data_IF_306764701752
#
_entry.id   IF_306764701752
#
_cell.length_a   1.000
_cell.length_b   1.000
_cell.length_c   1.000
_cell.angle_alpha   90.00
_cell.angle_beta   90.00
_cell.angle_gamma   90.00
#
_symmetry.space_group_name_H-M   'P 1'
#
loop_
_entity.id
_entity.type
_entity.pdbx_description
1 polymer ?
#
# COMPACT_ATOMS: atom_id res chain seq x y z
N UNK A 1 14.16 -14.05 18.17
CA UNK A 1 13.59 -12.73 18.24
C UNK A 1 12.11 -12.77 17.86
N UNK A 2 11.53 -11.98 18.25
CA UNK A 2 10.58 -11.68 17.37
C UNK A 2 10.12 -11.23 16.71
N UNK A 3 8.47 -10.72 15.79
CA UNK A 3 8.72 -10.00 14.44
C UNK A 3 8.26 -8.21 15.02
N UNK A 4 7.74 -8.05 16.17
CA UNK A 4 7.78 -6.93 17.04
C UNK A 4 9.17 -6.05 17.21
N UNK A 5 10.05 -6.73 18.04
CA UNK A 5 11.51 -6.73 18.14
C UNK A 5 11.89 -6.19 17.44
N UNK A 6 11.94 -7.09 16.09
CA UNK A 6 13.17 -6.44 15.10
C UNK A 6 12.53 -5.44 14.20
N UNK A 7 11.24 -5.30 14.43
CA UNK A 7 10.40 -4.26 13.82
C UNK A 7 11.12 -2.85 14.28
N UNK A 8 11.45 -2.95 15.68
CA UNK A 8 11.68 -1.64 16.57
C UNK A 8 13.09 -1.62 16.90
N UNK A 9 14.16 -2.34 16.17
CA UNK A 9 15.16 -2.35 15.90
C UNK A 9 15.76 -1.28 15.15
N UNK A 10 16.94 -0.94 15.58
CA UNK A 10 17.27 0.31 14.79
C UNK A 10 18.07 0.37 13.37
N UNK A 11 17.82 -0.48 12.87
CA UNK A 11 18.73 -1.31 12.05
C UNK A 11 17.17 -1.24 11.04
N UNK A 12 15.74 -1.29 11.35
CA UNK A 12 14.41 -0.81 10.18
C UNK A 12 14.17 0.36 10.35
N UNK A 13 14.52 1.56 11.02
CA UNK A 13 13.98 2.39 11.55
C UNK A 13 13.66 3.33 9.81
N UNK A 14 14.57 3.15 9.34
CA UNK A 14 14.40 3.46 7.58
C UNK A 14 13.26 2.98 6.73
N UNK A 15 13.09 1.62 6.78
CA UNK A 15 12.33 0.90 6.07
C UNK A 15 10.86 0.99 7.07
N UNK A 16 10.53 1.22 8.38
CA UNK A 16 9.65 1.60 9.04
C UNK A 16 9.00 3.11 8.58
N UNK A 17 9.84 3.84 8.44
CA UNK A 17 9.73 5.58 7.90
C UNK A 17 8.91 5.21 6.51
N UNK A 18 9.71 4.52 5.64
CA UNK A 18 9.17 4.64 4.60
C UNK A 18 7.73 3.80 4.28
N UNK A 19 7.28 3.08 5.30
CA UNK A 19 6.50 2.20 4.96
C UNK A 19 5.05 2.66 5.81
N UNK A 20 5.62 3.44 6.87
CA UNK A 20 4.58 4.64 7.35
C UNK A 20 4.36 5.46 6.38
N UNK A 21 5.46 6.02 5.21
CA UNK A 21 5.20 7.33 4.38
C UNK A 21 4.02 6.56 3.06
N UNK A 22 3.92 5.35 2.83
CA UNK A 22 3.37 4.99 1.82
C UNK A 22 1.87 4.56 2.08
N UNK A 23 1.76 4.44 4.20
CA UNK A 23 0.54 4.42 3.95
C UNK A 23 -0.20 5.71 4.56
N UNK A 24 0.99 6.89 4.55
CA UNK A 24 0.37 8.09 4.30
C UNK A 24 -0.14 8.46 3.60
N UNK A 25 0.69 8.18 2.08
CA UNK A 25 0.17 8.37 0.66
C UNK A 25 -1.21 7.99 0.20
N UNK A 26 -1.08 6.54 0.67
CA UNK A 26 -2.44 5.39 0.28
C UNK A 26 -3.75 6.46 1.16
N UNK A 27 -3.77 6.97 2.41
CA UNK A 27 -4.85 7.65 3.09
C UNK A 27 -5.19 8.45 2.29
N UNK A 28 -4.23 9.90 2.02
CA UNK A 28 -4.10 10.46 0.96
C UNK A 28 -4.92 10.58 -0.06
N UNK A 29 -4.52 9.70 -0.87
CA UNK A 29 -5.07 9.16 -2.23
C UNK A 29 -6.67 8.59 -2.05
N UNK A 30 -6.83 7.92 -0.90
CA UNK A 30 -8.25 7.42 -0.62
C UNK A 30 -9.63 9.05 -0.10
N UNK A 31 -8.79 10.01 0.53
CA UNK A 31 -9.66 11.50 1.16
C UNK A 31 -9.51 11.60 -0.45
N UNK A 32 -8.25 12.09 -1.69
CA UNK A 32 -8.86 12.47 -2.83
C UNK A 32 -9.70 11.94 -3.55
N UNK A 33 -9.83 10.52 -3.84
CA UNK A 33 -10.60 9.88 -4.36
C UNK A 33 -12.28 9.93 -3.48
N UNK A 34 -12.40 10.07 -2.82
CA UNK A 34 -13.58 10.47 -2.26
C UNK A 34 -14.41 11.64 -2.18
N UNK A 35 -13.14 13.08 -1.94
CA UNK A 35 -14.07 14.38 -2.54
C UNK A 35 -14.00 14.42 -3.52
N UNK A 36 -13.41 13.54 -5.20
CA UNK A 36 -13.71 13.96 -6.13
C UNK A 36 -15.01 13.17 -6.85
N UNK A 37 -14.99 12.30 -6.02
CA UNK A 37 -16.17 10.32 -6.53
C UNK A 37 -17.07 10.47 -5.84
N UNK A 38 -16.79 11.16 -4.59
CA UNK A 38 -17.74 10.62 -3.86
C UNK A 38 -19.30 12.15 -3.59
N UNK A 39 -18.06 13.22 -3.15
CA UNK A 39 -18.55 14.39 -2.94
C UNK A 39 -19.07 15.25 -4.43
N UNK A 40 -17.98 15.11 -5.06
CA UNK A 40 -18.01 16.10 -6.79
C UNK A 40 -19.07 15.39 -7.68
N UNK A 41 -19.01 13.90 -7.69
CA UNK A 41 -19.34 13.55 -8.65
C UNK A 41 -20.87 12.83 -8.69
N UNK A 42 -20.90 12.91 -7.22
CA UNK A 42 -22.49 11.99 -6.41
C UNK A 42 -22.75 10.23 -6.50
N UNK A 43 -21.64 9.93 -6.86
CA UNK A 43 -21.00 8.67 -7.11
C UNK A 43 -20.92 7.71 -6.03
N UNK A 44 -22.06 7.03 -5.36
CA UNK A 44 -22.56 6.45 -4.52
C UNK A 44 -21.24 5.28 -4.29
N UNK A 45 -21.32 3.92 -5.64
CA UNK A 45 -20.42 3.57 -5.77
C UNK A 45 -18.91 3.80 -5.79
N UNK A 46 -18.58 4.71 -5.88
CA UNK A 46 -16.83 4.97 -5.16
C UNK A 46 -16.64 4.74 -3.77
N UNK A 47 -17.60 4.78 -3.34
CA UNK A 47 -17.81 4.56 -1.51
C UNK A 47 -16.90 3.22 -1.24
N UNK A 48 -17.29 2.02 -1.94
CA UNK A 48 -16.64 1.05 -2.31
C UNK A 48 -15.01 0.82 -2.17
N UNK A 49 -14.72 1.67 -3.36
CA UNK A 49 -13.50 2.04 -3.65
C UNK A 49 -12.52 2.54 -2.78
N UNK A 50 -13.01 3.45 -2.22
CA UNK A 50 -12.46 4.60 -0.98
C UNK A 50 -12.36 3.44 0.98
N UNK A 51 -13.37 2.68 0.74
CA UNK A 51 -13.35 1.54 1.51
C UNK A 51 -12.03 0.90 1.55
N UNK A 52 -11.92 0.03 -0.28
CA UNK A 52 -10.98 -0.52 -0.29
C UNK A 52 -9.62 -0.27 -0.20
N UNK A 53 -9.12 0.75 -0.52
CA UNK A 53 -7.67 1.97 -0.88
C UNK A 53 -7.83 2.20 1.21
N UNK A 54 -8.53 2.31 2.00
CA UNK A 54 -8.04 2.64 2.76
C UNK A 54 -8.06 1.48 4.22
N UNK A 55 -8.95 0.21 3.70
CA UNK A 55 -8.54 -0.74 4.17
C UNK A 55 -7.23 -2.01 3.63
N UNK A 56 -6.64 -1.50 2.34
CA UNK A 56 -5.48 -2.10 2.02
C UNK A 56 -4.55 -1.01 2.96
N UNK A 57 -4.55 -0.06 3.25
CA UNK A 57 -3.65 1.01 3.53
C UNK A 57 -3.48 0.77 5.12
N UNK A 58 -4.29 0.37 5.41
CA UNK A 58 -4.21 0.00 7.24
C UNK A 58 -3.27 -1.43 7.72
N UNK A 59 -4.06 -2.41 6.51
CA UNK A 59 -3.53 -3.79 6.30
C UNK A 59 -1.25 -3.33 6.00
N UNK A 60 -1.33 -2.58 4.93
CA UNK A 60 0.21 -2.33 4.88
C UNK A 60 0.56 -1.69 6.23
N UNK A 61 0.01 -1.28 6.97
CA UNK A 61 0.81 -0.68 8.35
C UNK A 61 0.50 -1.42 9.40
N UNK A 62 -0.02 -2.45 9.41
CA UNK A 62 -0.42 -3.34 11.04
C UNK A 62 0.65 -4.68 10.42
N UNK A 63 -0.15 -4.99 9.21
CA UNK A 63 0.37 -6.02 9.27
C UNK A 63 2.01 -6.53 8.08
N UNK A 64 1.92 -5.36 7.29
CA UNK A 64 3.03 -5.56 6.50
C UNK A 64 3.07 -6.83 5.74
N UNK A 65 1.89 -7.10 5.21
CA UNK A 65 1.70 -8.72 4.55
C UNK A 65 1.36 -8.48 3.14
N UNK A 66 2.26 -9.71 2.65
CA UNK A 66 2.82 -9.74 1.14
C UNK A 66 1.43 -9.88 0.15
N UNK A 67 0.38 -10.48 0.81
CA UNK A 67 -0.59 -10.69 0.01
C UNK A 67 -1.56 -8.69 -0.12
N UNK A 68 -1.43 -8.23 0.73
CA UNK A 68 -1.94 -6.87 0.65
C UNK A 68 -1.34 -5.62 -0.21
N UNK A 69 0.01 -5.79 0.09
CA UNK A 69 0.85 -5.54 -1.19
C UNK A 69 0.48 -5.92 -2.40
N UNK A 70 0.28 -7.01 -2.94
CA UNK A 70 0.11 -7.68 -4.08
C UNK A 70 -1.33 -7.27 -4.33
N UNK A 71 -2.40 -7.40 -3.47
CA UNK A 71 -3.82 -6.94 -4.14
C UNK A 71 -4.03 -5.58 -4.21
N UNK A 72 -3.07 -5.11 -3.63
CA UNK A 72 -2.70 -3.23 -3.68
C UNK A 72 -2.43 -2.88 -5.80
N UNK A 73 -1.48 -3.42 -5.61
CA UNK A 73 -0.94 -3.27 -6.93
C UNK A 73 -2.45 -4.10 -8.32
N UNK A 74 -2.47 -5.09 -7.55
CA UNK A 74 -3.52 -5.74 -8.81
C UNK A 74 -4.70 -4.83 -9.11
N UNK A 75 -5.19 -3.84 -7.80
CA UNK A 75 -6.42 -3.00 -7.64
C UNK A 75 -5.83 -1.74 -8.77
N UNK A 76 -4.76 -1.29 -8.33
CA UNK A 76 -4.15 -0.08 -9.25
C UNK A 76 -4.10 -0.10 -10.77
N UNK A 77 -3.56 -1.65 -11.05
CA UNK A 77 -3.43 -1.52 -12.39
C UNK A 77 -5.00 -2.01 -13.06
N UNK A 78 -6.39 -2.61 -12.15
CA UNK A 78 -7.28 -2.29 -12.44
C UNK A 78 -8.12 -0.85 -12.90
N UNK A 79 -7.64 -0.36 -11.78
CA UNK A 79 -8.33 1.51 -11.82
C UNK A 79 -7.66 2.53 -12.56
N UNK A 80 -6.30 1.81 -12.87
CA UNK A 80 -6.02 2.59 -14.44
C UNK A 80 -6.33 2.35 -15.77
N UNK A 81 -6.38 1.03 -16.05
CA UNK A 81 -7.42 0.43 -17.07
C UNK A 81 -8.49 0.74 -17.41
N UNK A 82 -9.52 0.67 -16.25
CA UNK A 82 -11.48 1.06 -16.09
C UNK A 82 -10.79 2.78 -16.44
N UNK A 83 -10.10 3.75 -15.92
CA UNK A 83 -10.18 4.74 -15.84
C UNK A 83 -9.74 5.56 -17.85
N UNK A 84 -8.65 4.58 -17.92
CA UNK A 84 -8.50 4.72 -19.71
C UNK A 84 -9.08 4.35 -20.56
N UNK A 85 -10.15 3.71 -20.21
CA UNK A 85 -11.13 2.96 -20.77
C UNK A 85 -12.74 3.99 -20.90
N UNK A 86 -12.58 4.39 -19.89
CA UNK A 86 -14.01 4.86 -19.63
C UNK A 86 -13.68 6.94 -19.56
N UNK A 87 -12.45 6.88 -19.23
CA UNK A 87 -12.76 8.79 -19.47
C UNK A 87 -11.88 8.77 -21.29
N UNK A 88 -11.33 7.93 -21.65
CA UNK A 88 -10.43 8.25 -23.01
C UNK A 88 -8.84 9.08 -22.54
N UNK A 89 -8.57 8.88 -21.11
CA UNK A 89 -7.34 9.94 -20.80
C UNK A 89 -6.82 8.91 -19.88
N UNK A 90 -5.38 8.83 -19.29
CA UNK A 90 -5.09 7.85 -18.09
C UNK A 90 -4.88 9.22 -16.98
N UNK A 91 -5.93 8.66 -16.34
CA UNK A 91 -5.94 9.28 -15.04
C UNK A 91 -6.14 8.68 -14.19
N UNK A 92 -5.27 8.75 -12.97
CA UNK A 92 -5.04 7.39 -11.42
C UNK A 92 -3.54 6.88 -11.43
N UNK A 93 -2.80 7.86 -12.86
CA UNK A 93 -1.38 6.95 -12.82
C UNK A 93 -0.72 6.78 -11.50
N UNK A 94 -0.82 8.04 -10.57
CA UNK A 94 -0.61 8.19 -9.32
C UNK A 94 -0.87 6.92 -8.41
N UNK A 95 -1.76 6.03 -8.81
CA UNK A 95 -2.60 4.97 -7.57
C UNK A 95 -1.38 4.09 -8.22
N UNK A 96 -0.98 3.83 -9.06
CA UNK A 96 0.55 2.65 -9.59
C UNK A 96 1.63 3.41 -9.12
N UNK A 97 1.94 4.70 -9.24
CA UNK A 97 3.11 4.39 -8.07
C UNK A 97 3.41 4.53 -7.08
N UNK A 98 2.06 4.88 -6.24
CA UNK A 98 2.14 4.53 -4.73
C UNK A 98 1.86 2.88 -4.80
N UNK A 99 1.12 2.22 -5.43
CA UNK A 99 0.81 0.58 -4.83
C UNK A 99 2.17 -0.18 -5.31
N UNK A 100 3.00 0.52 -6.60
CA UNK A 100 4.50 -0.44 -6.59
C UNK A 100 5.74 0.02 -5.88
N UNK A 101 5.25 1.41 -5.39
CA UNK A 101 6.19 2.13 -3.99
C UNK A 101 6.10 0.96 -2.43
N UNK A 102 4.36 0.88 -2.41
CA UNK A 102 4.02 -0.11 -1.08
C UNK A 102 4.84 -1.47 -1.27
N UNK A 103 4.27 -2.02 -2.58
CA UNK A 103 5.64 -3.72 -3.21
C UNK A 103 7.21 -3.99 -2.59
N UNK A 104 7.17 -2.48 -3.28
CA UNK A 104 8.91 -2.22 -2.89
C UNK A 104 9.43 -2.74 -1.19
N UNK A 105 8.67 -1.52 -0.69
CA UNK A 105 9.04 -1.56 0.92
C UNK A 105 8.34 -2.85 1.81
N UNK A 106 7.28 -3.32 1.15
CA UNK A 106 6.86 -4.74 2.05
C UNK A 106 7.95 -5.42 1.75
N UNK A 107 8.31 -5.93 0.54
CA UNK A 107 9.29 -6.99 -0.11
C UNK A 107 10.76 -6.91 0.77
N UNK A 108 10.95 -5.52 0.75
CA UNK A 108 12.28 -5.01 1.30
C UNK A 108 12.34 -5.77 2.85
N UNK A 109 11.13 -5.31 3.42
CA UNK A 109 10.87 -5.93 4.87
C UNK A 109 11.32 -6.70 5.31
N UNK A 110 10.63 -8.14 4.72
CA UNK A 110 10.55 -9.15 4.57
C UNK A 110 11.54 -10.08 4.09
N UNK A 111 12.42 -9.65 3.55
CA UNK A 111 13.71 -9.93 2.54
C UNK A 111 15.15 -9.72 3.97
N UNK A 112 14.48 -8.69 4.86
CA UNK A 112 15.17 -8.08 5.96
C UNK A 112 15.09 -9.32 6.82
N UNK A 113 13.94 -9.28 7.37
CA UNK A 113 13.08 -10.35 8.27
C UNK A 113 13.33 -11.67 8.02
N UNK A 114 13.66 -12.21 6.51
CA UNK A 114 14.11 -13.57 6.02
C UNK A 114 15.92 -14.14 6.82
N UNK A 115 16.50 -12.64 6.28
CA UNK A 115 17.85 -13.18 6.49
C UNK A 115 18.32 -13.17 8.16
N UNK A 116 17.70 -12.12 8.90
CA UNK A 116 17.29 -12.03 9.80
C UNK A 116 17.54 -13.41 10.93
N UNK A 117 16.33 -14.23 10.35
CA UNK A 117 16.11 -15.32 10.65
C UNK A 117 16.58 -16.36 10.09
N UNK A 118 17.33 -16.75 9.00
CA UNK A 118 18.44 -17.32 8.59
C UNK A 118 19.84 -17.07 9.68
N UNK A 119 20.28 -15.81 10.18
CA UNK A 119 21.28 -15.88 11.14
C UNK A 119 21.13 -16.23 12.53
N UNK A 120 20.22 -16.08 12.82
CA UNK A 120 19.63 -16.57 13.94
C UNK A 120 19.51 -17.79 14.07
N UNK A 121 19.35 -19.11 12.89
CA UNK A 121 19.05 -20.40 12.91
C UNK A 121 20.01 -21.01 12.23
N UNK A 122 21.26 -20.31 12.18
CA UNK A 122 22.70 -21.34 11.88
C UNK A 122 23.31 -21.65 13.37
N UNK A 123 23.04 -21.37 14.25
CA UNK A 123 23.15 -22.39 15.66
C UNK A 123 22.93 -23.78 15.88
#
# INVERSE_FOLDING_TARGET
MTRLEFFKSPQMSAIRKNITTCAILGYVLAGLTLYFNVIKSQNHFALADVLFLLVCSLLIHFLQSRVAAIVFVAYAAFTVIYTSTSNGKLSGWWVVLIAVYAVIFTFRFQKAWAAEKADNGTE
#
